data_IF_006876904865
#
_entry.id   IF_006876904865
#
_cell.length_a   1.000
_cell.length_b   1.000
_cell.length_c   1.000
_cell.angle_alpha   90.00
_cell.angle_beta   90.00
_cell.angle_gamma   90.00
#
_symmetry.space_group_name_H-M   'P 1'
#
loop_
_entity.id
_entity.type
_entity.pdbx_description
1 polymer ?
#
# COMPACT_ATOMS: atom_id res chain seq x y z
N UNK A 1 22.69 23.43 22.09
CA UNK A 1 22.32 21.98 20.70
C UNK A 1 22.23 22.86 19.66
N UNK A 2 22.82 22.35 18.59
CA UNK A 2 22.65 22.91 17.12
C UNK A 2 21.25 21.70 16.23
N UNK A 3 20.49 22.82 15.71
CA UNK A 3 19.58 21.82 15.55
C UNK A 3 20.05 20.52 14.39
N UNK A 4 21.21 20.54 13.92
CA UNK A 4 22.37 19.46 13.12
C UNK A 4 22.15 18.64 13.76
N UNK A 5 22.70 18.78 15.58
CA UNK A 5 23.41 17.63 16.08
C UNK A 5 22.00 16.90 16.55
N UNK A 6 20.62 17.35 16.79
CA UNK A 6 19.24 17.06 17.17
C UNK A 6 18.96 15.67 15.94
N UNK A 7 19.34 16.59 14.89
CA UNK A 7 18.67 15.41 14.06
C UNK A 7 19.54 14.54 13.47
N UNK A 8 20.70 14.24 14.05
CA UNK A 8 21.84 13.27 13.79
C UNK A 8 21.32 12.08 14.55
N UNK A 9 21.44 12.71 16.12
CA UNK A 9 20.80 12.17 16.95
C UNK A 9 18.97 11.01 16.41
N UNK A 10 18.58 12.01 16.16
CA UNK A 10 17.27 11.23 15.73
C UNK A 10 16.93 10.39 14.77
N UNK A 11 18.27 10.57 13.31
CA UNK A 11 18.68 9.76 12.72
C UNK A 11 19.21 8.57 13.01
N UNK A 12 20.10 8.36 13.92
CA UNK A 12 20.73 7.40 15.10
C UNK A 12 19.29 6.34 15.22
N UNK A 13 18.92 7.10 16.23
CA UNK A 13 17.83 6.13 16.43
C UNK A 13 16.76 5.45 15.39
N UNK A 14 16.57 6.59 14.44
CA UNK A 14 15.47 5.82 13.65
C UNK A 14 16.28 4.73 12.75
N UNK A 15 17.56 4.51 12.39
CA UNK A 15 18.70 3.62 11.80
C UNK A 15 18.15 1.95 12.56
N UNK A 16 18.40 2.56 13.66
CA UNK A 16 18.34 1.33 14.69
C UNK A 16 17.35 0.85 15.05
N UNK A 17 15.97 1.79 14.97
CA UNK A 17 14.33 0.88 14.50
C UNK A 17 14.20 -0.17 13.41
N UNK A 18 14.85 0.89 11.85
CA UNK A 18 15.03 0.07 10.89
C UNK A 18 15.66 -1.07 10.53
N UNK A 19 16.70 -1.47 11.17
CA UNK A 19 17.68 -2.51 11.56
C UNK A 19 15.98 -3.60 12.53
N UNK A 20 16.37 -3.20 13.29
CA UNK A 20 15.43 -4.12 14.27
C UNK A 20 14.17 -4.52 13.09
N UNK A 21 13.12 -3.99 12.34
CA UNK A 21 12.63 -4.66 11.65
C UNK A 21 12.88 -4.89 10.29
N UNK A 22 14.14 -4.55 9.90
CA UNK A 22 14.58 -5.85 8.51
C UNK A 22 14.80 -6.60 9.44
N UNK A 23 15.51 -6.76 10.25
CA UNK A 23 15.79 -8.24 10.91
C UNK A 23 14.59 -9.12 10.98
N UNK A 24 12.60 -8.34 11.39
CA UNK A 24 11.86 -9.29 11.23
C UNK A 24 11.21 -9.09 9.89
N UNK A 25 11.53 -8.81 9.27
CA UNK A 25 11.20 -8.59 7.52
C UNK A 25 11.91 -9.83 6.88
N UNK A 26 13.08 -10.17 6.89
CA UNK A 26 14.28 -10.46 6.44
C UNK A 26 14.46 -9.57 5.09
N UNK A 27 14.36 -8.04 5.11
CA UNK A 27 14.44 -7.09 3.89
C UNK A 27 14.96 -5.87 4.44
N UNK A 28 15.84 -5.07 3.66
CA UNK A 28 15.68 -3.69 4.28
C UNK A 28 14.37 -2.71 4.44
N UNK A 29 14.48 -2.40 5.31
CA UNK A 29 13.37 -1.34 6.02
C UNK A 29 12.79 0.01 4.49
N UNK A 30 11.84 -0.41 3.76
CA UNK A 30 11.34 0.24 3.10
C UNK A 30 9.49 0.57 3.19
N UNK A 31 9.06 1.38 2.62
CA UNK A 31 7.55 1.35 2.21
C UNK A 31 6.86 0.16 1.74
N UNK A 32 8.02 -0.09 0.46
CA UNK A 32 7.41 -1.40 -0.35
C UNK A 32 7.59 -2.49 0.16
N UNK A 33 9.13 -3.05 0.60
CA UNK A 33 9.42 -4.17 1.65
C UNK A 33 8.65 -4.39 2.72
N UNK A 34 8.38 -3.26 3.51
CA UNK A 34 7.39 -3.55 4.90
C UNK A 34 5.74 -3.99 4.42
N UNK A 35 5.28 -2.99 3.51
CA UNK A 35 4.04 -2.78 2.77
C UNK A 35 3.60 -4.83 2.26
N UNK A 36 4.83 -4.65 1.80
CA UNK A 36 4.42 -6.36 0.99
C UNK A 36 4.38 -7.50 2.49
N UNK A 37 5.05 -7.55 3.53
CA UNK A 37 5.19 -8.14 4.01
C UNK A 37 3.63 -7.88 5.10
N UNK A 38 3.68 -6.61 5.27
CA UNK A 38 2.62 -6.90 6.32
C UNK A 38 1.60 -6.94 5.93
N UNK A 39 0.78 -6.93 4.38
CA UNK A 39 0.14 -7.46 3.32
C UNK A 39 -0.44 -8.97 3.44
N UNK A 40 1.01 -9.43 3.41
CA UNK A 40 1.25 -10.73 3.79
C UNK A 40 0.85 -11.72 4.80
N UNK A 41 0.82 -11.13 6.19
CA UNK A 41 0.04 -11.15 7.21
C UNK A 41 -0.97 -11.34 7.15
N UNK A 42 -1.45 -9.97 6.82
CA UNK A 42 -2.97 -9.99 6.87
C UNK A 42 -3.93 -10.35 6.02
N UNK A 43 -3.59 -10.45 4.82
CA UNK A 43 -4.75 -10.88 3.53
C UNK A 43 -4.23 -12.38 2.82
N UNK A 44 -2.85 -13.00 3.58
CA UNK A 44 -3.29 -14.55 3.33
C UNK A 44 -2.28 -14.69 1.98
N UNK A 45 -1.30 -13.57 1.61
CA UNK A 45 -0.66 -13.31 0.74
C UNK A 45 0.49 -14.27 0.14
N UNK A 46 0.66 -15.09 -0.49
CA UNK A 46 2.21 -15.96 -0.76
C UNK A 46 2.88 -14.52 -1.85
N UNK A 47 4.16 -13.97 -0.85
CA UNK A 47 4.76 -13.05 -1.57
C UNK A 47 5.82 -13.87 -2.69
N UNK A 48 5.93 -13.26 -3.92
CA UNK A 48 6.98 -13.49 -4.73
C UNK A 48 8.24 -13.92 -4.67
N UNK A 49 9.36 -14.72 -5.10
CA UNK A 49 10.83 -14.81 -3.89
C UNK A 49 11.50 -13.09 -5.26
N UNK A 50 11.06 -13.49 -6.33
CA UNK A 50 11.60 -12.21 -6.82
C UNK A 50 10.44 -11.21 -7.71
N UNK A 51 11.24 -9.65 -7.30
CA UNK A 51 10.02 -8.97 -7.49
C UNK A 51 10.65 -8.32 -9.28
N UNK A 52 11.66 -9.00 -10.12
CA UNK A 52 11.76 -8.04 -10.86
C UNK A 52 11.44 -8.85 -12.00
N UNK A 53 10.78 -10.01 -12.06
CA UNK A 53 10.69 -10.74 -13.28
C UNK A 53 8.75 -10.81 -13.19
N UNK A 54 7.97 -10.72 -12.24
CA UNK A 54 6.43 -10.22 -11.95
C UNK A 54 6.15 -9.13 -11.76
N UNK A 55 4.98 -8.79 -12.68
CA UNK A 55 4.67 -7.11 -12.48
C UNK A 55 3.85 -6.95 -11.52
N UNK A 56 3.65 -7.89 -10.34
CA UNK A 56 2.60 -8.61 -8.75
C UNK A 56 3.92 -8.93 -8.35
N UNK A 57 3.65 -8.49 -6.72
CA UNK A 57 4.46 -9.08 -5.60
C UNK A 57 3.88 -10.34 -4.99
N UNK A 58 2.78 -10.91 -5.28
CA UNK A 58 1.93 -11.85 -4.75
C UNK A 58 0.79 -12.40 -5.28
N UNK A 59 0.08 -13.34 -4.65
CA UNK A 59 -0.97 -14.07 -4.81
C UNK A 59 -1.53 -14.75 -4.01
N UNK A 60 -2.72 -13.92 -3.60
CA UNK A 60 -3.77 -14.75 -2.43
C UNK A 60 -3.96 -16.31 -2.68
N UNK A 61 -3.38 -16.85 -0.92
CA UNK A 61 -3.75 -18.34 -0.64
C UNK A 61 -4.74 -18.81 -0.62
N UNK A 62 -5.83 -17.79 -0.24
CA UNK A 62 -7.26 -18.29 0.30
C UNK A 62 -8.26 -17.20 -0.24
N UNK A 63 -9.14 -17.48 0.65
CA UNK A 63 -10.54 -16.61 0.51
C UNK A 63 -10.94 -16.24 -1.15
N UNK A 64 -11.82 -15.40 -1.11
CA UNK A 64 -12.65 -15.18 -2.76
C UNK A 64 -11.37 -15.05 -3.63
N UNK A 65 -10.26 -14.33 -3.23
CA UNK A 65 -9.61 -13.93 -4.12
C UNK A 65 -8.05 -14.98 -4.64
N UNK A 66 -8.79 -16.37 -4.28
CA UNK A 66 -7.51 -17.41 -4.31
C UNK A 66 -7.12 -17.46 -5.48
N UNK A 67 -5.89 -17.68 -5.94
CA UNK A 67 -4.91 -17.50 -6.80
C UNK A 67 -4.71 -16.64 -7.49
N UNK A 68 -5.72 -15.02 -7.43
CA UNK A 68 -5.14 -13.94 -8.03
C UNK A 68 -4.14 -13.54 -7.35
N UNK A 69 -3.50 -12.44 -8.68
CA UNK A 69 -2.71 -11.86 -8.45
C UNK A 69 -2.57 -10.53 -8.00
N UNK A 70 -1.31 -10.13 -6.72
CA UNK A 70 -1.55 -8.66 -6.32
C UNK A 70 -0.19 -8.04 -6.29
N UNK A 71 -0.48 -6.53 -6.29
CA UNK A 71 0.37 -5.72 -6.23
C UNK A 71 0.18 -4.95 -5.15
N UNK A 72 0.91 -5.12 -4.39
CA UNK A 72 0.91 -4.07 -2.92
C UNK A 72 1.65 -2.97 -2.87
N UNK A 73 0.80 -1.66 -2.68
CA UNK A 73 1.37 -0.65 -2.69
C UNK A 73 1.33 0.01 -0.89
N UNK A 74 2.57 0.60 -0.48
CA UNK A 74 2.30 1.30 0.42
C UNK A 74 2.39 2.80 0.55
N UNK A 75 1.50 3.57 0.46
CA UNK A 75 1.68 4.88 0.43
C UNK A 75 1.37 5.72 1.68
N UNK A 76 2.47 6.39 2.58
CA UNK A 76 2.69 6.70 3.87
C UNK A 76 1.30 8.12 4.31
N UNK A 77 0.55 8.47 2.86
CA UNK A 77 -0.13 9.83 3.01
C UNK A 77 -0.99 9.05 1.54
N UNK A 78 -2.36 9.54 1.97
CA UNK A 78 -3.26 8.87 1.12
C UNK A 78 -3.35 10.53 -0.39
N UNK A 79 -3.26 10.74 -1.43
CA UNK A 79 -2.70 12.30 -2.10
C UNK A 79 -3.68 11.74 -3.49
N UNK A 80 -4.43 11.09 -3.57
CA UNK A 80 -5.27 10.62 -4.61
C UNK A 80 -4.62 9.79 -6.07
N UNK A 81 -3.32 9.46 -5.90
CA UNK A 81 -2.50 8.85 -6.71
C UNK A 81 -2.12 7.45 -6.87
N UNK A 82 -1.81 6.35 -7.82
CA UNK A 82 -1.65 5.46 -7.46
C UNK A 82 -0.64 4.77 -8.99
N UNK A 83 0.60 4.16 -8.47
CA UNK A 83 1.33 4.03 -9.37
C UNK A 83 0.82 2.66 -9.77
N UNK A 84 0.99 2.65 -11.31
CA UNK A 84 0.16 1.69 -11.97
C UNK A 84 1.13 1.01 -13.19
N UNK A 85 1.03 0.09 -13.40
CA UNK A 85 1.83 -0.93 -14.68
C UNK A 85 0.49 -1.17 -15.87
N UNK A 86 1.08 -1.46 -16.77
CA UNK A 86 0.56 -1.64 -17.88
C UNK A 86 0.25 -3.15 -18.19
N UNK A 87 0.47 -4.47 -16.90
CA UNK A 87 0.52 -5.79 -16.84
C UNK A 87 -1.03 -6.09 -17.23
N UNK A 88 -1.07 -7.25 -18.41
CA UNK A 88 -2.16 -7.68 -18.61
C UNK A 88 -2.55 -8.97 -17.31
N UNK A 89 -1.12 -8.80 -16.64
CA UNK A 89 -0.92 -10.12 -15.78
C UNK A 89 -1.70 -10.25 -14.18
N UNK A 90 -1.89 -9.03 -14.05
CA UNK A 90 -2.22 -8.22 -12.73
C UNK A 90 -3.61 -8.46 -12.34
N UNK A 91 -4.44 -8.85 -11.56
CA UNK A 91 -5.22 -9.05 -10.71
C UNK A 91 -6.10 -7.76 -10.18
N UNK A 92 -4.96 -7.46 -9.27
CA UNK A 92 -5.33 -6.53 -7.91
C UNK A 92 -3.95 -5.56 -7.60
N UNK A 93 -4.49 -4.20 -7.76
CA UNK A 93 -3.83 -3.47 -6.65
C UNK A 93 -4.08 -3.69 -5.40
N UNK A 94 -3.90 -3.96 -4.19
CA UNK A 94 -3.67 -4.16 -2.77
C UNK A 94 -3.02 -2.40 -2.59
N UNK A 95 -3.46 -1.51 -1.58
CA UNK A 95 -3.25 -0.31 -1.76
C UNK A 95 -3.11 0.23 -0.06
N UNK A 96 -2.26 0.23 0.87
CA UNK A 96 -2.32 0.35 2.10
C UNK A 96 -1.76 2.10 2.39
N UNK A 97 -2.84 3.15 3.27
CA UNK A 97 -2.75 4.48 2.97
C UNK A 97 -2.59 4.78 4.21
N UNK A 98 -1.52 5.68 4.84
CA UNK A 98 -1.56 7.01 6.29
C UNK A 98 -2.79 7.64 6.26
N UNK A 99 -2.86 8.66 6.77
CA UNK A 99 -3.86 9.70 6.52
C UNK A 99 -4.13 10.54 5.11
N UNK A 100 -5.71 10.31 4.49
CA UNK A 100 -6.12 11.21 3.52
C UNK A 100 -5.46 12.58 4.03
N UNK A 101 -5.48 13.42 2.46
CA UNK A 101 -4.56 14.76 2.34
C UNK A 101 -5.01 15.12 0.61
N UNK A 102 -5.57 16.65 1.14
CA UNK A 102 -5.44 17.08 -1.22
C UNK A 102 -3.82 17.02 -1.15
N UNK A 103 -3.82 16.92 -2.13
CA UNK A 103 -2.54 16.72 -3.36
C UNK A 103 -1.98 18.02 -2.96
N UNK A 104 -0.29 18.28 -2.77
CA UNK A 104 0.39 19.47 -2.47
C UNK A 104 0.60 20.17 -1.53
N UNK A 105 0.28 19.29 -0.69
CA UNK A 105 0.00 20.42 0.63
C UNK A 105 1.47 19.83 1.44
N UNK A 106 2.61 20.73 1.68
CA UNK A 106 3.47 19.88 2.80
C UNK A 106 4.29 20.73 3.94
N UNK A 107 3.36 22.11 3.74
CA UNK A 107 3.34 22.74 5.41
C UNK A 107 2.58 21.78 6.53
N UNK A 108 2.90 21.72 7.27
CA UNK A 108 2.63 21.46 8.39
C UNK A 108 2.04 19.18 8.73
N UNK A 109 2.35 18.64 7.90
CA UNK A 109 1.65 17.86 7.44
C UNK A 109 2.72 16.40 7.74
N UNK A 110 2.73 15.25 8.36
CA UNK A 110 3.58 14.37 8.24
C UNK A 110 3.29 12.62 7.54
N UNK A 111 4.24 12.37 7.29
CA UNK A 111 3.84 10.80 6.73
C UNK A 111 4.31 9.85 7.70
N UNK A 112 3.32 9.32 8.49
CA UNK A 112 3.49 8.26 9.38
C UNK A 112 3.49 6.95 8.86
N UNK A 113 4.29 6.43 9.67
CA UNK A 113 4.26 4.76 9.30
C UNK A 113 3.03 4.06 9.87
N UNK A 114 2.22 4.74 9.31
CA UNK A 114 1.23 3.57 10.02
C UNK A 114 -0.03 3.50 8.50
N UNK A 115 -1.09 2.43 9.06
CA UNK A 115 -2.39 1.89 7.76
C UNK A 115 -3.72 2.58 8.51
N UNK A 116 -4.23 4.03 7.75
CA UNK A 116 -5.43 4.26 8.07
C UNK A 116 -5.89 4.30 7.14
N UNK A 117 -5.71 3.24 6.19
CA UNK A 117 -6.96 2.50 5.55
C UNK A 117 -6.46 1.73 4.33
N UNK A 118 -7.14 0.77 4.38
CA UNK A 118 -6.92 -0.17 2.91
C UNK A 118 -7.46 -0.13 1.90
N UNK A 119 -7.36 -0.80 0.17
CA UNK A 119 -8.12 -0.57 -0.89
C UNK A 119 -7.32 -1.69 -1.62
N UNK A 120 -8.60 -2.20 -2.26
CA UNK A 120 -8.40 -3.38 -3.15
C UNK A 120 -8.68 -2.69 -4.86
N UNK A 121 -7.75 -2.53 -5.79
CA UNK A 121 -8.73 -1.89 -7.00
C UNK A 121 -8.48 -3.22 -8.05
N UNK A 122 -9.42 -3.58 -8.55
CA UNK A 122 -9.59 -4.28 -9.84
C UNK A 122 -8.19 -3.51 -10.74
N UNK A 123 -7.20 -4.27 -11.17
CA UNK A 123 -6.27 -3.98 -11.98
C UNK A 123 -6.89 -3.14 -13.33
N UNK A 124 -7.59 -4.52 -14.14
CA UNK A 124 -8.46 -4.62 -15.32
C UNK A 124 -9.47 -3.21 -15.51
N UNK A 125 -10.04 -2.93 -14.70
CA UNK A 125 -11.02 -1.53 -14.67
C UNK A 125 -10.96 -0.74 -14.52
N UNK A 126 -9.31 -0.33 -13.48
CA UNK A 126 -8.62 1.02 -13.61
C UNK A 126 -8.07 1.18 -14.69
N UNK A 127 -7.19 0.61 -15.62
CA UNK A 127 -7.21 0.25 -16.36
C UNK A 127 -7.55 0.99 -17.72
N UNK A 128 -8.80 0.42 -17.70
CA UNK A 128 -10.02 0.52 -18.83
C UNK A 128 -10.37 2.08 -18.73
N UNK A 129 -10.21 2.57 -17.01
CA UNK A 129 -11.10 4.14 -16.84
C UNK A 129 -9.66 4.92 -17.03
N UNK A 130 -8.78 4.45 -17.01
CA UNK A 130 -7.12 5.22 -17.48
C UNK A 130 -7.09 5.50 -18.54
N UNK A 131 -7.53 4.57 -19.19
CA UNK A 131 -7.12 4.69 -20.59
C UNK A 131 -8.53 5.41 -21.27
N UNK A 132 -9.79 5.51 -21.30
CA UNK A 132 -10.82 5.97 -21.41
C UNK A 132 -10.73 7.58 -21.28
N UNK A 133 -9.80 7.81 -20.20
CA UNK A 133 -9.97 9.17 -19.79
C UNK A 133 -8.11 10.09 -20.47
N UNK A 134 -7.73 9.43 -21.59
CA UNK A 134 -6.21 9.81 -21.78
C UNK A 134 -5.27 9.83 -20.75
N UNK A 135 -5.26 9.05 -19.63
CA UNK A 135 -4.25 9.32 -18.59
C UNK A 135 -3.31 8.37 -18.98
N UNK A 136 -2.09 9.06 -18.85
CA UNK A 136 -0.50 8.08 -18.61
C UNK A 136 -0.47 7.20 -17.99
N UNK A 137 -0.68 5.94 -18.05
CA UNK A 137 -0.35 5.05 -17.06
C UNK A 137 1.74 5.37 -16.88
N UNK A 138 1.61 4.50 -15.43
CA UNK A 138 2.84 4.97 -14.78
C UNK A 138 2.80 5.29 -13.48
N UNK A 139 4.30 6.15 -12.75
CA UNK A 139 4.25 6.55 -11.68
C UNK A 139 3.31 7.68 -11.04
N UNK A 140 2.60 7.57 -10.06
CA UNK A 140 1.65 8.34 -9.74
C UNK A 140 0.31 8.81 -10.47
N UNK A 141 0.03 7.66 -11.10
CA UNK A 141 -1.19 7.80 -11.97
C UNK A 141 -2.47 8.54 -10.92
N UNK A 142 -2.95 9.45 -11.82
CA UNK A 142 -4.54 10.04 -11.06
C UNK A 142 -5.55 9.14 -11.46
N UNK A 143 -5.99 8.89 -10.07
CA UNK A 143 -7.41 7.83 -9.76
C UNK A 143 -8.20 9.05 -9.10
N UNK A 144 -9.82 8.99 -9.32
CA UNK A 144 -10.48 9.42 -9.27
C UNK A 144 -11.53 9.52 -8.14
N UNK A 145 -11.77 10.13 -7.33
CA UNK A 145 -12.24 10.44 -5.90
C UNK A 145 -13.08 9.03 -5.71
N UNK A 146 -14.30 8.84 -6.53
CA UNK A 146 -15.00 7.41 -6.60
C UNK A 146 -14.42 6.15 -6.69
N UNK A 147 -13.58 6.15 -7.34
CA UNK A 147 -12.54 4.76 -7.86
C UNK A 147 -12.02 4.45 -6.47
N UNK A 148 -11.64 5.56 -5.46
CA UNK A 148 -10.99 5.27 -3.84
C UNK A 148 -12.34 4.99 -2.90
N UNK A 149 -13.15 5.75 -3.70
CA UNK A 149 -14.36 5.31 -2.22
C UNK A 149 -15.05 4.14 -2.71
N UNK A 150 -14.97 3.08 -3.92
CA UNK A 150 -15.08 2.02 -4.20
C UNK A 150 -14.20 1.04 -4.03
N UNK A 151 -12.86 1.58 -3.69
CA UNK A 151 -11.97 0.18 -3.87
C UNK A 151 -11.78 0.07 -2.12
N UNK A 152 -12.47 0.59 -1.60
CA UNK A 152 -12.13 1.07 -0.08
C UNK A 152 -12.78 -0.44 0.70
N UNK A 153 -11.37 -0.94 1.22
CA UNK A 153 -11.95 -2.34 2.22
C UNK A 153 -12.06 -2.38 3.68
N UNK A 154 -10.89 -1.15 4.33
CA UNK A 154 -10.99 -1.02 5.58
C UNK A 154 -10.69 0.95 5.99
N UNK A 155 -11.33 1.84 6.38
CA UNK A 155 -12.26 1.12 7.49
C UNK A 155 -13.39 0.79 7.26
N UNK A 156 -14.38 1.23 6.03
CA UNK A 156 -15.54 1.27 5.63
C UNK A 156 -15.71 0.01 4.69
N UNK A 157 -16.27 -1.21 4.73
CA UNK A 157 -16.59 -2.01 3.73
C UNK A 157 -17.73 -1.37 2.80
N UNK A 158 -16.82 -1.06 1.86
CA UNK A 158 -17.69 -0.25 0.92
C UNK A 158 -17.01 -1.21 -1.01
N UNK A 159 -16.50 -1.50 -1.01
CA UNK A 159 -15.69 -3.02 -1.90
C UNK A 159 -16.79 -4.03 -2.04
N UNK A 160 -17.32 -4.22 -2.54
CA UNK A 160 -17.72 -5.06 -2.90
C UNK A 160 -17.43 -6.78 -3.29
N UNK A 161 -15.80 -6.59 -3.98
CA UNK A 161 -15.15 -7.99 -4.32
C UNK A 161 -14.55 -8.28 -3.42
N UNK A 162 -14.03 -7.76 -1.81
CA UNK A 162 -13.65 -8.44 -0.87
C UNK A 162 -13.92 -7.78 0.28
N UNK A 163 -14.49 -8.47 1.53
CA UNK A 163 -14.60 -8.42 3.04
C UNK A 163 -13.70 -8.62 3.76
N UNK A 164 -13.14 -7.72 4.61
CA UNK A 164 -12.53 -8.06 5.33
C UNK A 164 -12.87 -8.38 6.64
N UNK A 165 -12.36 -9.38 6.93
CA UNK A 165 -12.87 -10.48 8.27
C UNK A 165 -11.94 -9.11 9.80
N UNK A 166 -13.14 -9.98 10.87
CA UNK A 166 -12.88 -9.03 12.03
C UNK A 166 -11.28 -9.54 12.43
N UNK A 167 -11.06 -10.67 12.02
CA UNK A 167 -9.53 -10.55 12.64
C UNK A 167 -8.61 -9.81 11.45
N UNK A 168 -8.91 -9.57 10.53
CA UNK A 168 -7.81 -8.83 9.37
C UNK A 168 -8.25 -7.47 9.79
N UNK A 169 -9.12 -7.06 10.62
CA UNK A 169 -9.71 -5.85 10.72
C UNK A 169 -8.62 -5.26 12.48
N UNK A 170 -8.65 -6.49 12.99
CA UNK A 170 -7.60 -6.03 14.33
C UNK A 170 -6.49 -5.95 14.02
N UNK A 171 -5.93 -6.72 13.02
CA UNK A 171 -4.91 -6.69 12.72
C UNK A 171 -4.30 -5.34 11.47
N UNK A 172 -4.96 -4.85 11.26
CA UNK A 172 -5.22 -3.82 10.75
C UNK A 172 -5.32 -2.31 11.72
N UNK A 173 -5.68 -2.86 12.93
CA UNK A 173 -6.46 -1.61 13.63
C UNK A 173 -4.55 -1.18 14.82
N UNK A 174 -3.76 -2.60 15.23
CA UNK A 174 -2.26 -2.31 15.93
C UNK A 174 -1.39 -1.50 14.86
N UNK A 175 -2.24 -1.21 13.50
CA UNK A 175 -1.07 0.12 12.23
C UNK A 175 -1.46 1.09 12.16
N UNK A 176 -2.52 1.73 13.03
CA UNK A 176 -3.65 3.16 12.70
C UNK A 176 -2.54 4.08 13.23
N UNK A 177 -1.73 3.61 14.24
CA UNK A 177 -0.86 4.76 14.98
C UNK A 177 -1.55 5.25 16.04
#
# INVERSE_FOLDING_TARGET
MRKLEQIAELLSRRNAIDEQISAIIQRPMTSGHLGEWIASQIFDIKLEESATTTAFDGRFRSGPLQGRTVNVKWYLKQEGVLDTSASTTLDYYLVLTGPRSAAGSSRDDTRPWCVRAAYLFDARRLHVEQNSRGVKTGVASSVLRRQWDEAEIYPHERNSLFQVSPHEAELLELLTG
#
